data_IF_129300156469
#
_entry.id   IF_129300156469
#
_cell.length_a   1.000
_cell.length_b   1.000
_cell.length_c   1.000
_cell.angle_alpha   90.00
_cell.angle_beta   90.00
_cell.angle_gamma   90.00
#
_symmetry.space_group_name_H-M   'P 1'
#
loop_
_entity.id
_entity.type
_entity.pdbx_description
1 polymer ?
#
# COMPACT_ATOMS: atom_id res chain seq x y z
N UNK A 1 -9.51 -7.77 -15.42
CA UNK A 1 -8.35 -6.56 -15.71
C UNK A 1 -6.87 -6.96 -16.31
N UNK A 2 -6.85 -6.66 -17.36
CA UNK A 2 -5.31 -7.40 -18.15
C UNK A 2 -4.06 -6.01 -17.89
N UNK A 3 -3.27 -6.52 -16.86
CA UNK A 3 -2.38 -6.10 -16.50
C UNK A 3 -1.04 -6.93 -16.07
N UNK A 4 0.03 -5.94 -17.15
CA UNK A 4 1.32 -7.28 -17.61
C UNK A 4 2.66 -6.76 -16.33
N UNK A 5 3.55 -7.79 -16.24
CA UNK A 5 4.32 -7.96 -15.20
C UNK A 5 4.96 -6.24 -15.56
N UNK A 6 5.79 -5.58 -16.69
CA UNK A 6 6.13 -4.48 -16.98
C UNK A 6 4.76 -3.34 -16.24
N UNK A 7 3.95 -3.46 -16.65
CA UNK A 7 2.95 -2.13 -16.15
C UNK A 7 2.96 -2.44 -14.61
N UNK A 8 2.78 -3.42 -14.09
CA UNK A 8 3.18 -3.67 -12.23
C UNK A 8 4.64 -3.16 -12.01
N UNK A 9 5.61 -3.76 -12.27
CA UNK A 9 6.84 -3.14 -12.13
C UNK A 9 7.12 -1.20 -12.16
N UNK A 10 6.52 -0.79 -13.66
CA UNK A 10 6.67 0.47 -13.47
C UNK A 10 5.75 1.16 -12.19
N UNK A 11 4.53 0.67 -12.16
CA UNK A 11 3.48 1.38 -11.17
C UNK A 11 3.90 1.21 -9.66
N UNK A 12 4.88 -0.14 -9.26
CA UNK A 12 5.72 0.02 -8.45
C UNK A 12 6.72 0.50 -7.63
N UNK A 13 7.29 0.68 -9.04
CA UNK A 13 8.70 1.59 -9.06
C UNK A 13 8.49 3.78 -8.89
N UNK A 14 6.93 3.62 -9.31
CA UNK A 14 6.61 5.06 -8.28
C UNK A 14 6.79 4.77 -6.64
N UNK A 15 6.71 4.21 -6.04
CA UNK A 15 6.67 3.95 -4.68
C UNK A 15 7.94 3.48 -3.84
N UNK A 16 8.99 3.79 -4.90
CA UNK A 16 10.61 3.39 -4.51
C UNK A 16 10.53 4.98 -3.29
N UNK A 17 11.06 4.34 -1.89
CA UNK A 17 11.31 5.20 -0.91
C UNK A 17 9.61 5.28 -0.43
N UNK A 18 8.85 5.12 -0.70
CA UNK A 18 7.61 5.39 0.44
C UNK A 18 8.04 4.32 1.89
N UNK A 19 7.49 4.69 2.90
CA UNK A 19 7.84 4.57 3.93
C UNK A 19 6.63 4.15 4.59
N UNK A 20 6.17 3.20 5.28
CA UNK A 20 5.28 2.95 5.96
C UNK A 20 5.18 3.81 7.66
N UNK A 21 4.14 4.18 7.65
CA UNK A 21 3.66 5.00 9.04
C UNK A 21 2.92 4.58 10.33
N UNK A 22 3.88 5.30 11.41
CA UNK A 22 3.35 5.18 12.57
C UNK A 22 1.70 4.81 13.27
N UNK A 23 0.99 5.62 12.18
CA UNK A 23 -0.06 5.60 13.02
C UNK A 23 -1.01 5.71 10.50
N UNK A 24 -2.43 5.58 11.09
CA UNK A 24 -3.53 5.97 9.91
C UNK A 24 -3.48 7.83 9.93
N UNK A 25 -1.97 8.38 9.69
CA UNK A 25 -1.61 9.72 9.32
C UNK A 25 -1.15 9.89 7.95
N UNK A 26 -1.46 11.11 7.49
CA UNK A 26 0.01 10.90 6.11
C UNK A 26 0.20 10.09 5.30
N UNK A 27 -1.34 9.05 5.20
CA UNK A 27 -0.37 8.09 4.49
C UNK A 27 -0.22 8.21 2.93
N UNK A 28 -0.80 8.96 2.38
CA UNK A 28 -0.35 9.29 1.02
C UNK A 28 0.84 10.72 0.88
N UNK A 29 1.29 11.31 2.32
CA UNK A 29 3.04 11.47 1.77
C UNK A 29 4.33 9.99 2.13
N UNK A 30 5.19 10.48 1.42
CA UNK A 30 5.90 9.63 1.32
C UNK A 30 7.04 9.20 2.66
N UNK A 31 7.24 10.02 3.58
CA UNK A 31 8.23 10.62 4.41
C UNK A 31 7.54 11.16 5.91
N UNK A 32 6.39 11.54 5.49
CA UNK A 32 6.11 12.27 6.94
C UNK A 32 5.04 10.74 7.56
N UNK A 33 5.59 11.37 9.02
CA UNK A 33 4.56 10.25 10.27
C UNK A 33 5.33 8.66 9.83
N UNK A 34 6.22 8.42 9.55
CA UNK A 34 7.23 7.44 9.11
C UNK A 34 7.69 6.93 10.75
N UNK A 35 7.16 5.25 10.27
CA UNK A 35 7.49 4.30 11.66
C UNK A 35 7.55 3.07 11.66
N UNK A 36 6.98 1.80 12.81
CA UNK A 36 6.56 0.74 12.30
C UNK A 36 5.48 0.28 12.47
N UNK A 37 4.35 1.42 12.38
CA UNK A 37 3.62 1.17 12.36
C UNK A 37 2.58 -0.20 11.28
N UNK A 38 3.10 0.15 10.69
CA UNK A 38 2.54 -0.71 9.31
C UNK A 38 1.47 -0.25 8.62
N UNK A 39 1.28 1.41 8.63
CA UNK A 39 -0.15 2.09 7.85
C UNK A 39 0.57 2.37 6.69
N UNK A 40 -0.23 2.08 5.64
CA UNK A 40 -0.01 2.40 4.63
C UNK A 40 -1.07 2.80 3.77
N UNK A 41 -0.86 3.91 2.40
CA UNK A 41 -1.34 4.46 1.60
C UNK A 41 -2.15 3.31 0.98
N UNK A 42 -1.49 1.46 0.60
CA UNK A 42 -2.09 0.42 0.09
C UNK A 42 -2.92 -0.12 0.66
N UNK A 43 -1.99 -0.37 1.75
CA UNK A 43 -3.85 -1.18 2.78
C UNK A 43 -4.69 -0.31 3.14
N UNK A 44 -5.01 1.23 3.79
CA UNK A 44 -6.21 1.62 3.84
C UNK A 44 -6.62 1.82 1.93
N UNK A 45 -6.13 2.07 1.01
CA UNK A 45 -7.08 2.19 0.01
C UNK A 45 -8.07 0.78 -0.28
N UNK A 46 -6.94 -0.56 -0.33
CA UNK A 46 -7.54 -2.20 -0.29
C UNK A 46 -8.64 -2.11 0.88
N UNK A 47 -8.64 -1.68 1.83
CA UNK A 47 -9.28 -1.70 3.32
C UNK A 47 -10.85 -0.81 2.92
N UNK A 48 -10.80 0.29 2.26
CA UNK A 48 -12.03 1.23 1.56
C UNK A 48 -12.55 0.57 0.67
N UNK A 49 -11.93 -0.17 -0.36
CA UNK A 49 -12.57 -1.19 -1.13
C UNK A 49 -12.99 -2.65 -0.98
N UNK A 50 -12.72 -3.01 0.47
CA UNK A 50 -12.90 -4.29 0.96
C UNK A 50 -12.36 -5.16 0.39
N UNK A 51 -11.79 -5.15 -0.79
CA UNK A 51 -10.70 -6.04 -0.96
C UNK A 51 -9.96 -7.31 -0.15
N UNK A 52 -9.84 -7.28 1.37
CA UNK A 52 -9.98 -8.27 2.01
C UNK A 52 -11.22 -8.66 3.00
N UNK A 53 -11.15 -9.69 3.30
CA UNK A 53 -12.53 -10.16 4.51
C UNK A 53 -12.15 -9.21 5.92
N UNK A 54 -10.91 -8.69 6.16
CA UNK A 54 -11.36 -8.24 7.27
C UNK A 54 -10.01 -6.73 7.04
N UNK A 55 -9.75 -5.66 7.96
CA UNK A 55 -9.10 -4.57 7.37
C UNK A 55 -7.41 -5.05 7.54
N UNK A 56 -6.69 -4.53 6.85
CA UNK A 56 -5.55 -4.91 6.47
C UNK A 56 -4.74 -3.32 7.51
N UNK A 57 -4.56 -2.88 7.26
CA UNK A 57 -4.11 -1.49 7.94
C UNK A 57 -3.47 -1.79 8.97
N UNK A 58 -2.21 -1.41 9.11
CA UNK A 58 -2.09 -1.67 10.52
C UNK A 58 -0.91 -2.70 11.04
N UNK A 59 -1.02 -3.73 9.67
CA UNK A 59 -0.51 -5.17 9.56
C UNK A 59 0.38 -5.01 8.49
N UNK A 60 1.24 -6.44 8.35
CA UNK A 60 2.48 -6.33 7.54
C UNK A 60 1.44 -6.02 6.48
N UNK A 61 2.33 -5.15 5.33
CA UNK A 61 1.60 -4.85 4.22
C UNK A 61 2.35 -5.14 3.01
N UNK A 62 4.11 -6.08 2.59
CA UNK A 62 4.57 -6.82 1.61
C UNK A 62 3.36 -6.99 0.79
N UNK A 63 2.62 -8.38 1.24
CA UNK A 63 1.34 -8.97 0.14
C UNK A 63 0.59 -7.65 -0.43
N UNK A 64 0.33 -6.60 0.73
CA UNK A 64 -0.74 -5.50 0.66
C UNK A 64 -0.34 -4.71 -0.79
N UNK A 65 1.30 -4.40 -0.82
CA UNK A 65 1.67 -3.61 -1.83
C UNK A 65 1.32 -4.51 -2.89
N UNK A 66 2.12 -5.43 -3.05
CA UNK A 66 2.01 -6.56 -4.13
C UNK A 66 0.22 -6.35 -4.76
N UNK A 67 -0.36 -6.68 -3.87
CA UNK A 67 -1.99 -7.00 -4.58
C UNK A 67 -2.71 -5.87 -4.69
N UNK A 68 -2.22 -4.50 -4.03
CA UNK A 68 -2.48 -2.88 -4.39
C UNK A 68 -1.88 -2.85 -6.00
N UNK A 69 -0.82 -3.13 -6.43
CA UNK A 69 -0.29 -3.12 -7.61
C UNK A 69 -1.04 -3.51 -9.08
N UNK A 70 -1.30 -4.95 -8.44
CA UNK A 70 -2.53 -5.38 -9.31
C UNK A 70 -3.96 -4.83 -8.84
N UNK A 71 -4.47 -4.97 -8.13
CA UNK A 71 -5.39 -4.27 -8.23
C UNK A 71 -5.91 -3.22 -8.98
N UNK A 72 -4.61 -2.01 -8.60
CA UNK A 72 -5.00 -0.65 -9.33
C UNK A 72 -4.81 -0.58 -10.79
#
# INVERSE_FOLDING_TARGET
MNITPKQVLTLAAKYIGYREKASDKDLYSFEDNAGRGNFTMFQAELDKAKFWNTPKNGYEWCTSFVAWCFWR
#
